data_IF_677863325589
#
_entry.id   IF_677863325589
#
_cell.length_a   1.000
_cell.length_b   1.000
_cell.length_c   1.000
_cell.angle_alpha   90.00
_cell.angle_beta   90.00
_cell.angle_gamma   90.00
#
_symmetry.space_group_name_H-M   'P 1'
#
loop_
_entity.id
_entity.type
_entity.pdbx_description
1 polymer ?
#
# COMPACT_ATOMS: atom_id res chain seq x y z
N UNK A 1 -18.43 27.63 -13.30
CA UNK A 1 -19.73 26.73 -13.44
C UNK A 1 -19.60 25.51 -14.46
N UNK A 2 -19.09 24.35 -13.74
CA UNK A 2 -19.35 23.32 -15.17
C UNK A 2 -20.35 22.48 -14.69
N UNK A 3 -21.21 22.12 -15.72
CA UNK A 3 -22.46 21.07 -15.56
C UNK A 3 -22.05 20.04 -16.49
N UNK A 4 -22.31 19.20 -15.95
CA UNK A 4 -22.49 17.42 -16.45
C UNK A 4 -23.99 16.99 -16.18
N UNK A 5 -24.33 16.63 -17.43
CA UNK A 5 -25.63 15.83 -17.84
C UNK A 5 -25.39 14.19 -17.75
N UNK A 6 -26.55 13.64 -17.18
CA UNK A 6 -26.62 11.60 -17.33
C UNK A 6 -28.09 11.78 -17.88
N UNK A 7 -28.39 10.37 -18.28
CA UNK A 7 -29.87 10.01 -18.11
C UNK A 7 -30.94 10.31 -17.27
N UNK A 8 -30.26 10.58 -16.01
CA UNK A 8 -30.57 10.20 -14.60
C UNK A 8 -30.55 11.72 -13.90
N UNK A 9 -29.49 12.52 -13.89
CA UNK A 9 -29.03 13.30 -13.06
C UNK A 9 -28.36 14.76 -14.13
N UNK A 10 -28.83 15.77 -13.76
CA UNK A 10 -28.32 17.35 -13.54
C UNK A 10 -27.06 17.83 -12.58
N UNK A 11 -25.38 17.74 -12.62
CA UNK A 11 -24.80 17.98 -11.86
C UNK A 11 -24.29 19.48 -12.41
N UNK A 12 -24.60 20.29 -11.09
CA UNK A 12 -24.18 21.52 -11.29
C UNK A 12 -22.68 21.47 -10.21
N UNK A 13 -21.37 22.15 -10.63
CA UNK A 13 -20.23 22.05 -9.95
C UNK A 13 -20.08 24.00 -10.34
N UNK A 14 -19.80 24.50 -8.96
CA UNK A 14 -19.53 25.95 -8.84
C UNK A 14 -18.34 25.69 -7.72
N UNK A 15 -17.66 26.83 -8.23
CA UNK A 15 -16.15 27.25 -7.28
C UNK A 15 -16.41 28.43 -6.20
N UNK A 16 -17.68 29.00 -6.30
CA UNK A 16 -17.80 29.96 -6.12
C UNK A 16 -19.09 30.08 -4.92
N UNK A 17 -18.68 30.22 -3.48
CA UNK A 17 -19.29 29.86 -2.02
C UNK A 17 -20.56 30.95 -2.16
N UNK A 18 -20.85 32.31 -2.68
CA UNK A 18 -21.74 32.96 -3.04
C UNK A 18 -22.67 32.51 -3.85
N UNK A 19 -22.28 31.92 -5.10
CA UNK A 19 -23.08 30.82 -5.97
C UNK A 19 -23.44 29.90 -5.77
N UNK A 20 -23.02 29.33 -4.68
CA UNK A 20 -23.17 27.94 -4.23
C UNK A 20 -24.71 28.04 -2.94
N UNK A 21 -24.07 29.30 -2.16
CA UNK A 21 -25.29 29.55 -1.07
C UNK A 21 -26.74 30.01 -1.99
N UNK A 22 -26.56 30.88 -2.95
CA UNK A 22 -27.83 31.27 -3.67
C UNK A 22 -28.31 30.38 -4.11
N UNK A 23 -27.85 29.46 -5.09
CA UNK A 23 -28.53 28.35 -6.05
C UNK A 23 -29.44 27.51 -4.44
N UNK A 24 -28.29 26.96 -3.56
CA UNK A 24 -29.12 25.84 -2.22
C UNK A 24 -30.17 26.63 -1.82
N UNK A 25 -29.66 27.79 -1.63
CA UNK A 25 -31.03 28.53 -0.69
C UNK A 25 -32.40 28.47 -1.91
N UNK A 26 -32.28 28.83 -3.04
CA UNK A 26 -33.34 28.37 -4.01
C UNK A 26 -34.00 27.03 -4.60
N UNK A 27 -33.04 25.94 -4.11
CA UNK A 27 -33.56 24.63 -4.10
C UNK A 27 -34.28 24.34 -2.77
N UNK A 28 -33.57 24.31 -1.51
CA UNK A 28 -34.29 24.38 -0.45
C UNK A 28 -35.31 25.14 -0.02
N UNK A 29 -35.62 26.43 -0.86
CA UNK A 29 -37.43 26.64 -0.32
C UNK A 29 -38.08 26.30 -1.48
N UNK A 30 -37.33 25.70 -2.99
CA UNK A 30 -38.32 25.41 -3.60
C UNK A 30 -38.92 24.15 -3.74
N UNK A 31 -37.94 23.26 -3.26
CA UNK A 31 -37.90 21.65 -3.95
C UNK A 31 -38.28 21.15 -1.94
N UNK A 32 -39.30 20.09 -2.26
CA UNK A 32 -39.28 19.11 -1.23
C UNK A 32 -38.22 17.77 -0.86
N UNK A 33 -38.04 17.24 -2.03
CA UNK A 33 -37.48 16.30 -1.69
C UNK A 33 -35.82 16.38 -2.07
N UNK A 34 -35.67 17.19 -1.10
CA UNK A 34 -33.84 17.11 -1.17
C UNK A 34 -33.13 17.02 -0.31
N UNK A 35 -31.30 16.28 -0.05
CA UNK A 35 -30.92 15.80 1.15
C UNK A 35 -29.49 16.90 0.55
N UNK A 36 -28.89 17.17 1.59
CA UNK A 36 -27.70 18.22 2.03
C UNK A 36 -26.95 18.26 2.76
N UNK A 37 -26.03 18.55 2.26
CA UNK A 37 -24.67 18.32 3.36
C UNK A 37 -23.86 19.93 3.18
N UNK A 38 -22.62 19.84 3.95
CA UNK A 38 -21.87 20.76 3.55
C UNK A 38 -21.92 21.64 2.53
N UNK A 39 -21.33 20.78 1.58
CA UNK A 39 -20.94 21.23 0.32
C UNK A 39 -21.64 20.92 -0.73
N UNK A 40 -22.56 20.45 -0.77
CA UNK A 40 -23.96 19.25 -1.94
C UNK A 40 -24.96 19.33 -0.97
N UNK A 41 -25.61 19.32 -1.95
CA UNK A 41 -27.50 19.86 -2.08
C UNK A 41 -28.10 18.37 -3.11
N UNK A 42 -28.55 17.90 -3.10
CA UNK A 42 -29.16 16.66 -4.13
C UNK A 42 -30.77 17.14 -3.70
N UNK A 43 -31.37 17.41 -5.57
CA UNK A 43 -33.00 17.49 -5.37
C UNK A 43 -33.23 15.66 -6.02
N UNK A 44 -34.34 15.66 -5.44
CA UNK A 44 -34.61 14.06 -6.22
C UNK A 44 -36.19 14.70 -7.39
N UNK A 45 -36.38 14.26 -8.27
CA UNK A 45 -37.54 14.31 -8.98
C UNK A 45 -38.81 14.10 -8.08
N UNK A 46 -39.69 15.28 -8.22
CA UNK A 46 -41.36 15.13 -7.71
C UNK A 46 -42.25 16.39 -8.62
N UNK A 47 -43.05 15.49 -9.00
CA UNK A 47 -44.09 16.09 -10.19
C UNK A 47 -44.95 17.34 -9.56
N UNK A 48 -45.19 17.53 -8.37
CA UNK A 48 -45.50 18.98 -7.96
C UNK A 48 -44.99 19.89 -7.96
N UNK A 49 -43.95 19.89 -8.34
CA UNK A 49 -42.76 21.13 -8.51
C UNK A 49 -42.22 21.14 -9.95
N UNK A 50 -42.80 20.86 -10.96
CA UNK A 50 -42.79 20.85 -12.13
C UNK A 50 -42.29 22.31 -12.71
N UNK A 51 -43.57 23.19 -12.19
CA UNK A 51 -43.84 24.59 -12.59
C UNK A 51 -42.15 25.41 -12.10
N UNK A 52 -41.69 24.98 -10.38
CA UNK A 52 -40.62 25.61 -10.20
C UNK A 52 -39.31 24.77 -10.27
N UNK A 53 -39.18 23.72 -11.09
CA UNK A 53 -37.90 23.42 -11.80
C UNK A 53 -37.96 24.12 -13.12
N UNK A 54 -38.91 24.19 -13.84
CA UNK A 54 -38.41 24.86 -14.77
C UNK A 54 -37.98 25.90 -14.68
N UNK A 55 -38.78 26.69 -13.30
CA UNK A 55 -37.90 28.14 -13.59
C UNK A 55 -36.34 28.18 -13.34
N UNK A 56 -36.03 27.54 -11.66
CA UNK A 56 -34.78 27.12 -11.70
C UNK A 56 -33.74 26.76 -13.06
N UNK A 57 -33.80 25.71 -13.64
CA UNK A 57 -33.60 25.36 -14.44
C UNK A 57 -32.96 26.52 -16.37
N UNK A 58 -34.44 27.67 -15.99
CA UNK A 58 -34.13 28.54 -17.48
C UNK A 58 -32.87 29.65 -16.65
N UNK A 59 -32.71 29.30 -15.50
CA UNK A 59 -31.71 30.20 -14.23
C UNK A 59 -30.63 29.60 -14.40
N UNK A 60 -30.66 28.19 -14.49
CA UNK A 60 -29.07 27.69 -14.70
C UNK A 60 -28.69 28.02 -16.13
N UNK A 61 -29.48 28.01 -17.19
CA UNK A 61 -29.40 27.68 -18.25
C UNK A 61 -28.83 29.44 -18.72
N UNK A 62 -29.32 30.26 -17.87
CA UNK A 62 -29.00 31.82 -18.42
C UNK A 62 -27.52 32.00 -17.49
N UNK A 63 -27.53 31.59 -16.47
CA UNK A 63 -26.14 31.49 -15.64
C UNK A 63 -25.17 31.11 -16.88
N UNK A 64 -25.29 29.35 -17.01
CA UNK A 64 -24.46 28.18 -17.85
C UNK A 64 -23.86 29.60 -19.55
N UNK A 65 -24.86 29.78 -20.25
CA UNK A 65 -24.51 30.81 -21.47
C UNK A 65 -24.23 32.08 -21.36
N UNK A 66 -24.13 32.53 -20.24
CA UNK A 66 -23.52 33.75 -19.59
C UNK A 66 -21.75 33.45 -20.07
N UNK A 67 -21.71 31.85 -19.81
CA UNK A 67 -19.80 32.05 -19.79
C UNK A 67 -19.33 31.19 -21.17
N UNK A 68 -20.31 31.06 -22.02
CA UNK A 68 -19.86 31.10 -23.75
C UNK A 68 -19.81 29.59 -24.11
N UNK A 69 -20.97 28.51 -23.18
CA UNK A 69 -21.64 27.28 -23.39
C UNK A 69 -22.87 27.24 -23.66
N UNK A 70 -23.27 26.07 -24.38
CA UNK A 70 -24.77 25.75 -24.64
C UNK A 70 -25.32 24.71 -23.67
N UNK A 71 -26.64 25.05 -23.12
CA UNK A 71 -26.93 23.90 -22.32
C UNK A 71 -28.41 23.70 -22.82
N UNK A 72 -28.75 22.18 -23.11
CA UNK A 72 -29.92 21.64 -23.36
C UNK A 72 -31.10 21.17 -22.12
N UNK A 73 -31.78 22.06 -21.58
CA UNK A 73 -32.54 21.57 -20.40
C UNK A 73 -33.89 21.55 -20.49
N UNK A 74 -33.96 20.88 -21.71
CA UNK A 74 -35.68 20.25 -22.25
C UNK A 74 -36.25 18.87 -21.23
N UNK A 75 -35.19 18.13 -21.15
CA UNK A 75 -35.82 16.78 -20.42
C UNK A 75 -35.05 17.27 -18.33
N UNK A 76 -34.09 18.15 -18.30
CA UNK A 76 -33.61 18.48 -17.23
C UNK A 76 -34.64 18.37 -15.94
N UNK A 77 -35.68 18.75 -16.59
CA UNK A 77 -37.04 19.01 -14.68
C UNK A 77 -37.28 17.78 -14.33
N UNK A 78 -36.84 16.42 -15.12
CA UNK A 78 -37.55 15.13 -14.84
C UNK A 78 -36.36 14.17 -14.06
N UNK A 79 -34.88 15.32 -14.18
CA UNK A 79 -33.97 14.42 -13.68
C UNK A 79 -33.55 14.97 -12.46
N UNK A 80 -32.72 13.88 -11.75
CA UNK A 80 -32.18 14.34 -9.96
C UNK A 80 -30.96 15.75 -10.50
N UNK A 81 -31.42 16.68 -9.57
CA UNK A 81 -30.38 17.96 -9.24
C UNK A 81 -29.51 17.75 -8.53
N UNK A 82 -28.32 18.05 -8.83
CA UNK A 82 -27.37 18.05 -7.95
C UNK A 82 -26.33 19.22 -8.01
N UNK A 83 -26.24 19.89 -6.87
CA UNK A 83 -25.02 21.07 -6.89
C UNK A 83 -24.09 20.52 -5.47
N UNK A 84 -22.98 21.10 -6.30
CA UNK A 84 -22.11 20.73 -5.60
C UNK A 84 -20.94 22.33 -5.64
N UNK A 85 -20.41 22.25 -4.09
CA UNK A 85 -19.29 23.26 -4.00
C UNK A 85 -18.07 22.40 -4.43
N UNK A 86 -16.82 23.03 -5.34
CA UNK A 86 -15.36 22.57 -5.56
C UNK A 86 -14.89 23.59 -4.77
N UNK A 87 -14.60 23.57 -3.47
CA UNK A 87 -13.36 23.59 -2.56
C UNK A 87 -12.48 23.58 -3.12
N UNK A 88 -12.07 24.94 -3.64
CA UNK A 88 -10.63 25.12 -4.63
C UNK A 88 -9.17 25.53 -3.40
N UNK A 89 -9.94 25.53 -2.27
CA UNK A 89 -8.62 25.42 -1.14
C UNK A 89 -8.99 24.28 0.20
N UNK A 90 -9.48 22.93 -0.54
CA UNK A 90 -9.17 22.16 0.48
C UNK A 90 -7.88 21.48 0.06
N UNK A 91 -7.30 21.95 1.24
CA UNK A 91 -5.35 22.02 1.61
C UNK A 91 -5.75 20.10 1.15
N UNK A 92 -5.04 20.12 -0.18
CA UNK A 92 -5.05 18.59 -0.89
C UNK A 92 -3.59 18.13 0.12
N UNK A 93 -4.20 17.21 1.13
CA UNK A 93 -2.64 16.56 1.67
C UNK A 93 -2.18 15.95 1.21
N UNK A 94 -0.39 16.24 1.56
CA UNK A 94 0.37 15.57 1.23
C UNK A 94 1.31 15.16 1.87
N UNK A 95 1.50 13.75 1.19
CA UNK A 95 2.40 12.66 2.63
C UNK A 95 3.80 12.20 1.57
N UNK A 96 4.41 12.90 2.76
CA UNK A 96 5.33 12.08 1.93
C UNK A 96 6.13 10.69 3.10
N UNK A 97 6.27 9.75 2.04
CA UNK A 97 6.24 7.86 2.11
C UNK A 97 7.85 7.71 2.20
N UNK A 98 8.34 7.22 2.89
CA UNK A 98 10.27 7.25 2.60
C UNK A 98 9.64 5.42 2.46
N UNK A 99 10.61 5.15 1.21
CA UNK A 99 10.93 3.43 1.14
C UNK A 99 12.26 3.30 1.41
N UNK A 100 12.58 2.36 2.34
CA UNK A 100 13.68 1.64 2.72
C UNK A 100 13.46 -0.09 1.74
N UNK A 101 14.87 -0.65 1.56
CA UNK A 101 15.18 -1.98 1.31
C UNK A 101 15.89 -2.76 1.74
N UNK A 102 15.51 -3.67 2.76
CA UNK A 102 16.04 -4.69 3.41
C UNK A 102 15.68 -6.06 3.13
N UNK A 103 17.14 -6.99 3.41
CA UNK A 103 16.39 -8.06 3.12
C UNK A 103 15.35 -9.27 2.11
N UNK A 104 15.56 -8.17 0.59
CA UNK A 104 14.52 -8.59 -0.13
C UNK A 104 12.84 -7.99 0.28
N UNK A 105 12.89 -7.05 0.95
CA UNK A 105 11.48 -6.99 1.67
C UNK A 105 11.56 -4.72 1.05
N UNK A 106 10.48 -4.59 0.44
CA UNK A 106 10.64 -2.78 0.49
C UNK A 106 9.99 -2.42 2.16
N UNK A 107 10.50 -1.42 2.20
CA UNK A 107 9.69 -0.77 4.05
C UNK A 107 8.87 0.12 3.98
N UNK A 108 7.65 0.86 3.59
CA UNK A 108 7.37 1.85 3.05
C UNK A 108 6.86 2.31 4.86
N UNK A 109 7.34 3.67 4.77
CA UNK A 109 7.35 4.21 6.73
C UNK A 109 5.92 4.97 6.39
N UNK A 110 5.05 5.21 6.53
CA UNK A 110 3.50 5.92 6.29
C UNK A 110 3.67 7.35 7.68
N UNK A 111 4.16 8.36 7.10
CA UNK A 111 4.45 9.70 8.06
C UNK A 111 3.45 10.28 8.21
N UNK A 112 2.33 9.85 8.97
CA UNK A 112 1.04 10.47 9.33
C UNK A 112 0.06 10.19 7.67
N UNK A 113 -0.05 9.27 7.11
CA UNK A 113 -0.62 8.62 5.91
C UNK A 113 -1.90 7.79 6.50
N UNK A 114 -2.95 8.09 6.13
CA UNK A 114 -4.30 7.00 6.41
C UNK A 114 -3.69 5.74 6.62
N UNK A 115 -4.14 4.95 7.58
CA UNK A 115 -4.36 3.07 7.32
C UNK A 115 -4.71 2.49 5.81
N UNK A 116 -5.69 3.31 5.28
CA UNK A 116 -6.50 2.98 4.09
C UNK A 116 -5.42 2.82 2.99
N UNK A 117 -4.45 3.56 2.82
CA UNK A 117 -3.57 4.17 1.98
C UNK A 117 -2.95 3.08 2.14
N UNK A 118 -1.92 1.82 2.82
CA UNK A 118 -1.33 0.51 2.91
C UNK A 118 -2.39 -0.25 2.49
N UNK A 119 -3.23 -0.34 2.84
CA UNK A 119 -4.52 -1.41 1.98
C UNK A 119 -4.53 -1.09 0.76
N UNK A 120 -4.86 0.23 0.36
CA UNK A 120 -4.89 0.36 -1.10
C UNK A 120 -3.65 -0.35 -1.65
N UNK A 121 -2.59 0.18 -1.34
CA UNK A 121 -0.73 -0.39 -1.65
C UNK A 121 -0.95 -2.22 -1.69
N UNK A 122 -1.08 -2.74 -0.89
CA UNK A 122 -1.19 -3.72 -0.51
C UNK A 122 -2.21 -4.72 -1.23
N UNK A 123 -3.21 -4.21 -1.75
CA UNK A 123 -4.88 -4.62 -2.48
C UNK A 123 -4.35 -4.96 -4.05
N UNK A 124 -2.81 -4.22 -4.35
CA UNK A 124 -2.53 -4.27 -5.58
C UNK A 124 -1.37 -5.91 -5.56
N UNK A 125 -0.88 -6.15 -4.36
CA UNK A 125 0.01 -7.24 -4.61
C UNK A 125 -0.40 -8.50 -3.64
N UNK A 126 -1.79 -8.44 -4.03
CA UNK A 126 -2.17 -9.69 -3.44
C UNK A 126 -1.29 -11.47 -3.64
N UNK A 127 -1.26 -11.82 -2.75
CA UNK A 127 -0.68 -12.97 -2.41
C UNK A 127 0.74 -13.10 -2.21
N UNK A 128 1.81 -11.73 -2.24
CA UNK A 128 2.73 -11.12 -1.70
C UNK A 128 2.70 -11.10 -0.32
N UNK A 129 3.50 -11.61 0.44
CA UNK A 129 4.54 -11.68 1.86
C UNK A 129 4.12 -10.33 2.39
N UNK A 130 3.38 -9.51 3.07
CA UNK A 130 3.47 -8.34 3.40
C UNK A 130 3.01 -8.66 5.30
N UNK A 131 3.98 -7.54 6.13
CA UNK A 131 3.63 -7.24 7.53
C UNK A 131 3.69 -5.78 7.79
N UNK A 132 2.60 -5.10 8.67
CA UNK A 132 2.30 -3.83 9.03
C UNK A 132 2.71 -4.14 10.92
N UNK A 133 3.17 -3.22 10.49
CA UNK A 133 3.97 -3.03 12.40
C UNK A 133 3.25 -1.57 12.16
N UNK A 134 2.15 -1.75 13.55
CA UNK A 134 1.40 -0.43 13.98
C UNK A 134 1.96 0.46 15.02
N UNK A 135 3.21 -0.11 15.37
CA UNK A 135 3.50 0.85 16.21
C UNK A 135 4.47 1.64 15.54
N UNK A 136 5.42 1.67 15.01
CA UNK A 136 6.23 2.29 14.09
C UNK A 136 5.88 2.87 12.73
N UNK A 137 4.22 2.55 12.30
CA UNK A 137 3.58 3.14 11.10
C UNK A 137 4.40 2.27 9.80
N UNK A 138 4.94 1.35 9.71
CA UNK A 138 5.33 0.48 8.69
C UNK A 138 4.78 -0.42 7.88
N UNK A 139 4.80 -0.59 6.96
CA UNK A 139 4.47 -1.81 6.70
C UNK A 139 5.92 -2.79 5.55
N UNK A 140 6.04 -3.86 5.54
CA UNK A 140 7.03 -4.30 4.28
C UNK A 140 5.90 -5.54 3.46
N UNK A 141 6.61 -5.05 2.13
CA UNK A 141 6.07 -5.93 1.16
C UNK A 141 7.59 -6.62 0.38
N UNK A 142 7.17 -7.96 0.55
CA UNK A 142 8.10 -8.76 -0.46
C UNK A 142 7.89 -9.26 -1.34
N UNK A 143 8.79 -8.83 -2.33
CA UNK A 143 8.33 -9.15 -4.03
C UNK A 143 8.67 -10.58 -4.54
N UNK A 144 7.39 -10.79 -4.84
CA UNK A 144 7.35 -12.32 -5.68
C UNK A 144 7.87 -12.42 -7.04
N UNK A 145 7.39 -11.20 -7.94
CA UNK A 145 7.60 -11.49 -9.24
C UNK A 145 7.70 -9.92 -10.16
N UNK A 146 8.96 -10.46 -11.02
CA UNK A 146 9.39 -9.62 -11.86
C UNK A 146 8.38 -8.21 -12.10
N UNK A 147 7.19 -8.70 -12.37
CA UNK A 147 6.34 -7.76 -12.70
C UNK A 147 5.77 -6.90 -11.46
N UNK A 148 5.81 -7.42 -10.13
CA UNK A 148 5.77 -6.31 -9.12
C UNK A 148 6.01 -5.55 -9.25
N UNK A 149 7.34 -5.31 -9.81
CA UNK A 149 8.57 -3.95 -9.66
C UNK A 149 8.02 -3.22 -10.74
N UNK A 150 6.96 -4.01 -11.67
CA UNK A 150 6.33 -2.58 -13.23
C UNK A 150 5.52 -1.92 -12.64
N UNK A 151 4.61 -2.51 -11.37
CA UNK A 151 3.32 -2.26 -10.56
C UNK A 151 4.07 -1.21 -9.58
N UNK A 152 5.33 -1.44 -8.92
CA UNK A 152 5.66 -0.56 -8.19
C UNK A 152 5.92 0.67 -8.68
N UNK A 153 6.68 0.84 -9.29
CA UNK A 153 7.00 1.74 -10.24
C UNK A 153 5.94 2.82 -10.88
N UNK A 154 4.82 2.14 -11.10
CA UNK A 154 3.57 2.56 -11.92
C UNK A 154 3.30 3.21 -10.63
N UNK A 155 2.91 2.94 -9.83
CA UNK A 155 2.10 3.37 -8.25
C UNK A 155 3.37 4.69 -7.85
N UNK A 156 4.44 4.15 -7.79
CA UNK A 156 5.29 5.95 -7.44
C UNK A 156 5.14 6.61 -8.45
N UNK A 157 5.23 6.35 -9.67
CA UNK A 157 4.90 7.33 -10.73
C UNK A 157 4.01 8.65 -10.47
N UNK A 158 2.78 7.85 -10.18
CA UNK A 158 1.41 8.06 -9.71
C UNK A 158 1.46 9.35 -8.47
N UNK A 159 1.36 10.50 -8.67
CA UNK A 159 1.40 11.35 -7.61
C UNK A 159 0.05 11.62 -6.95
N UNK A 160 -1.03 11.17 -7.38
CA UNK A 160 -2.37 11.08 -6.96
C UNK A 160 -2.53 9.90 -6.56
N UNK A 161 -2.92 9.40 -4.99
CA UNK A 161 -3.69 8.38 -4.49
C UNK A 161 -4.62 8.97 -3.88
N UNK A 162 -5.66 7.96 -3.64
CA UNK A 162 -7.17 7.78 -2.67
C UNK A 162 -7.46 10.15 -2.73
N UNK A 163 -7.05 10.35 -4.06
CA UNK A 163 -7.82 11.84 -4.11
C UNK A 163 -6.99 12.60 -3.11
N UNK A 164 -5.63 12.60 -2.32
CA UNK A 164 -4.24 12.74 -1.82
C UNK A 164 -3.03 12.90 -2.31
N UNK A 165 -1.99 14.09 -2.73
CA UNK A 165 -0.30 13.82 -2.79
C UNK A 165 0.35 13.21 -2.00
N UNK A 166 0.91 12.12 -2.64
CA UNK A 166 1.80 11.19 -1.93
C UNK A 166 3.84 11.76 -3.15
N UNK A 167 4.44 12.27 -2.04
CA UNK A 167 5.42 11.97 -2.30
C UNK A 167 6.24 10.73 -2.03
N UNK A 168 7.00 9.68 -2.84
CA UNK A 168 7.67 8.57 -1.96
C UNK A 168 9.25 9.07 -2.20
N UNK A 169 9.60 8.74 -1.58
CA UNK A 169 11.07 9.17 -0.64
C UNK A 169 12.04 7.78 -0.85
N UNK A 170 12.68 7.48 -1.78
CA UNK A 170 13.20 6.27 -1.78
C UNK A 170 15.32 6.44 -2.80
N UNK A 171 15.85 6.10 -2.21
CA UNK A 171 17.12 6.02 -3.01
C UNK A 171 17.19 5.28 -4.74
N UNK A 172 16.89 5.58 -5.34
CA UNK A 172 17.05 5.37 -6.31
C UNK A 172 18.15 4.54 -6.52
N UNK A 173 19.53 4.49 -6.16
CA UNK A 173 20.44 3.73 -6.67
C UNK A 173 20.06 1.99 -5.89
N UNK A 174 19.68 2.19 -4.47
CA UNK A 174 19.22 1.42 -3.61
C UNK A 174 18.32 0.37 -4.43
N UNK A 175 17.32 1.05 -4.87
CA UNK A 175 15.99 0.33 -5.78
C UNK A 175 16.86 -0.01 -7.18
N UNK A 176 17.81 0.47 -8.03
CA UNK A 176 18.09 -0.58 -9.00
C UNK A 176 19.08 -1.64 -8.09
N UNK A 177 20.06 -1.41 -7.21
CA UNK A 177 20.43 -2.51 -6.68
C UNK A 177 19.37 -3.93 -6.36
N UNK A 178 18.41 -3.44 -5.71
CA UNK A 178 17.38 -4.27 -4.76
C UNK A 178 16.59 -5.06 -6.37
N UNK A 179 16.53 -4.29 -7.18
CA UNK A 179 15.68 -5.11 -8.38
C UNK A 179 16.90 -6.22 -9.15
N UNK A 180 18.17 -5.68 -9.49
CA UNK A 180 19.47 -6.22 -9.96
C UNK A 180 19.33 -7.73 -8.91
N UNK A 181 19.49 -7.72 -7.63
CA UNK A 181 19.58 -7.94 -6.50
C UNK A 181 18.61 -9.21 -6.65
N UNK A 182 17.35 -9.15 -6.78
CA UNK A 182 16.18 -10.16 -7.03
C UNK A 182 16.36 -11.16 -8.44
N UNK A 183 16.85 -10.56 -9.47
CA UNK A 183 16.89 -11.14 -10.54
C UNK A 183 17.68 -12.47 -10.48
N UNK A 184 19.09 -11.51 -9.83
CA UNK A 184 20.21 -12.68 -9.88
C UNK A 184 19.97 -13.88 -8.81
N UNK A 185 18.78 -13.53 -7.85
CA UNK A 185 18.26 -14.36 -6.60
C UNK A 185 17.70 -15.57 -7.50
N UNK A 186 16.62 -14.74 -8.62
CA UNK A 186 15.65 -15.52 -9.32
C UNK A 186 16.43 -16.68 -10.45
N UNK A 187 17.32 -16.51 -10.83
CA UNK A 187 18.14 -16.49 -12.41
C UNK A 187 18.14 -18.21 -11.81
N UNK A 188 18.20 -19.06 -12.95
CA UNK A 188 18.68 -20.40 -12.90
C UNK A 188 19.98 -20.49 -12.78
N UNK A 189 21.51 -19.77 -12.95
CA UNK A 189 22.43 -20.15 -12.57
C UNK A 189 22.55 -20.02 -10.74
N UNK A 190 21.67 -18.70 -10.05
CA UNK A 190 21.95 -18.91 -8.45
C UNK A 190 20.95 -20.05 -8.41
N UNK A 191 19.84 -20.19 -8.51
CA UNK A 191 18.85 -21.29 -7.66
C UNK A 191 20.15 -22.61 -7.56
N UNK A 192 20.36 -22.94 -9.10
CA UNK A 192 20.75 -24.44 -8.92
C UNK A 192 22.08 -24.63 -8.44
N UNK A 193 23.26 -23.01 -8.57
CA UNK A 193 24.23 -23.09 -7.50
C UNK A 193 24.02 -23.58 -5.91
N UNK A 194 23.30 -22.60 -5.39
CA UNK A 194 22.84 -22.64 -4.11
C UNK A 194 21.66 -23.57 -3.68
N UNK A 195 20.92 -24.60 -4.40
CA UNK A 195 20.41 -25.67 -3.83
C UNK A 195 20.98 -26.58 -4.14
N UNK A 196 22.18 -26.65 -4.67
CA UNK A 196 23.24 -28.18 -4.94
C UNK A 196 24.20 -28.26 -3.69
N UNK A 197 24.17 -26.60 -3.01
CA UNK A 197 25.27 -26.64 -2.05
C UNK A 197 24.34 -26.88 -0.85
N UNK A 198 22.89 -26.30 -0.60
CA UNK A 198 22.08 -26.12 0.34
C UNK A 198 21.87 -27.93 0.65
N UNK A 199 21.24 -28.76 -0.27
CA UNK A 199 21.14 -29.82 0.00
C UNK A 199 22.98 -30.85 0.72
N UNK A 200 23.71 -30.32 0.28
CA UNK A 200 25.19 -30.46 0.61
C UNK A 200 25.21 -30.19 2.24
N UNK A 201 24.15 -29.36 2.81
CA UNK A 201 24.46 -28.64 4.37
C UNK A 201 22.94 -29.21 5.15
N UNK A 202 21.98 -30.21 4.24
CA UNK A 202 20.29 -30.16 4.98
C UNK A 202 21.15 -30.81 6.03
N UNK A 203 21.86 -31.82 6.47
CA UNK A 203 21.86 -31.88 7.99
C UNK A 203 22.05 -30.97 9.06
N UNK A 204 22.95 -29.83 8.52
CA UNK A 204 23.02 -28.84 9.43
C UNK A 204 21.48 -27.80 9.26
N UNK A 205 20.98 -28.10 8.24
CA UNK A 205 19.63 -26.83 8.60
C UNK A 205 18.80 -27.92 9.37
N UNK A 206 18.86 -29.11 9.48
CA UNK A 206 18.23 -30.11 10.46
C UNK A 206 18.24 -30.20 11.87
N UNK A 207 19.80 -29.97 12.33
CA UNK A 207 20.09 -29.45 13.30
C UNK A 207 19.74 -28.57 14.30
N UNK A 208 19.30 -27.23 13.27
CA UNK A 208 19.32 -25.99 13.90
C UNK A 208 17.33 -25.69 13.43
N UNK A 209 16.87 -27.30 13.29
CA UNK A 209 15.39 -27.34 13.20
C UNK A 209 14.88 -26.31 12.02
N UNK A 210 15.67 -25.76 10.72
CA UNK A 210 15.36 -24.91 9.66
C UNK A 210 15.12 -25.59 8.12
N UNK A 211 15.13 -25.16 7.38
CA UNK A 211 14.21 -25.35 6.27
C UNK A 211 15.84 -25.04 5.34
N UNK A 212 16.02 -25.80 4.44
CA UNK A 212 17.05 -25.29 3.38
C UNK A 212 16.87 -23.85 2.68
N UNK A 213 15.69 -23.65 2.21
CA UNK A 213 15.03 -22.45 1.52
C UNK A 213 15.26 -20.98 3.02
N UNK A 214 15.47 -21.26 4.16
CA UNK A 214 15.41 -20.19 5.38
C UNK A 214 16.11 -19.25 4.78
N UNK A 215 16.02 -17.94 5.84
CA UNK A 215 17.08 -16.70 5.58
C UNK A 215 18.08 -17.11 6.46
N UNK A 216 19.59 -16.29 6.40
CA UNK A 216 20.38 -16.07 7.56
C UNK A 216 19.62 -15.65 9.19
N UNK A 217 18.56 -14.53 8.94
CA UNK A 217 18.26 -14.14 10.39
C UNK A 217 17.01 -15.28 10.86
N UNK A 218 16.27 -16.30 10.06
CA UNK A 218 15.73 -17.01 10.70
C UNK A 218 16.59 -18.47 11.12
N UNK A 219 17.46 -19.11 10.66
CA UNK A 219 18.83 -19.61 11.02
C UNK A 219 19.27 -19.09 12.01
N UNK A 220 19.98 -17.44 12.58
CA UNK A 220 20.90 -17.34 13.62
C UNK A 220 19.70 -17.16 14.50
N UNK A 221 18.21 -16.76 14.04
CA UNK A 221 17.14 -16.89 15.58
C UNK A 221 17.01 -18.42 15.95
N UNK A 222 17.12 -19.18 15.29
CA UNK A 222 16.59 -20.69 15.46
C UNK A 222 17.67 -21.17 16.60
N UNK A 223 19.22 -20.78 16.40
CA UNK A 223 20.06 -20.90 16.69
C UNK A 223 20.85 -19.81 18.31
N UNK A 224 20.03 -18.65 18.08
CA UNK A 224 20.11 -18.14 19.72
C UNK A 224 18.70 -19.20 20.42
N UNK A 225 17.61 -19.95 19.66
CA UNK A 225 16.61 -20.32 20.48
C UNK A 225 17.11 -21.29 21.08
N UNK A 226 17.81 -22.48 20.20
CA UNK A 226 18.33 -23.85 20.53
C UNK A 226 19.33 -23.41 21.69
N UNK A 227 20.46 -22.40 21.36
CA UNK A 227 21.58 -22.22 22.22
C UNK A 227 21.17 -22.20 23.69
N UNK A 228 19.81 -20.73 23.53
CA UNK A 228 19.19 -20.97 24.90
C UNK A 228 18.91 -21.94 25.68
N UNK A 229 18.32 -23.03 25.21
CA UNK A 229 17.53 -24.23 25.50
C UNK A 229 19.38 -25.31 26.35
N UNK A 230 19.79 -25.25 25.05
CA UNK A 230 21.01 -26.24 24.79
C UNK A 230 22.19 -25.74 26.24
N UNK A 231 22.39 -24.54 26.53
CA UNK A 231 23.68 -24.03 27.05
C UNK A 231 24.03 -24.64 28.50
N UNK A 232 25.43 -24.64 28.51
CA UNK A 232 25.93 -25.61 29.70
C UNK A 232 25.44 -24.95 30.71
N UNK A 233 25.42 -23.66 30.94
CA UNK A 233 25.42 -23.34 32.40
C UNK A 233 23.76 -23.09 32.69
N UNK A 234 23.05 -23.86 31.87
CA UNK A 234 21.53 -23.36 32.09
C UNK A 234 21.02 -24.62 33.02
N UNK A 235 22.39 -25.83 32.74
CA UNK A 235 21.85 -27.17 33.63
C UNK A 235 23.23 -27.85 34.45
N UNK A 236 24.07 -26.72 34.75
CA UNK A 236 24.70 -27.08 35.79
C UNK A 236 24.45 -27.69 37.35
N UNK A 237 23.05 -27.82 37.47
CA UNK A 237 22.42 -28.26 38.36
C UNK A 237 21.84 -30.04 37.78
N UNK A 238 21.97 -30.39 36.84
CA UNK A 238 21.49 -31.27 36.06
C UNK A 238 22.14 -32.60 36.80
N UNK A 239 21.89 -34.20 36.66
CA UNK A 239 22.75 -35.51 36.47
C UNK A 239 23.52 -34.93 35.42
N UNK A 240 25.19 -35.61 35.55
CA UNK A 240 26.11 -36.00 34.94
C UNK A 240 25.61 -36.42 33.54
N UNK A 241 25.06 -37.41 33.16
CA UNK A 241 24.32 -38.03 31.95
C UNK A 241 23.78 -37.02 31.03
N UNK A 242 22.85 -35.78 31.94
CA UNK A 242 22.31 -35.07 31.00
C UNK A 242 22.70 -33.71 31.15
N UNK A 243 24.02 -33.29 31.57
CA UNK A 243 24.75 -32.54 31.30
C UNK A 243 25.83 -33.27 30.00
N UNK A 244 26.46 -33.99 29.92
CA UNK A 244 27.40 -34.27 28.61
C UNK A 244 25.94 -34.52 27.33
N UNK A 245 25.25 -35.29 27.51
CA UNK A 245 23.65 -35.21 26.09
C UNK A 245 23.62 -33.79 25.96
N UNK A 246 23.59 -32.87 26.69
CA UNK A 246 23.12 -30.78 26.23
C UNK A 246 24.23 -30.76 25.53
N UNK A 247 25.39 -30.88 26.27
CA UNK A 247 27.19 -30.20 26.06
C UNK A 247 27.03 -30.47 24.58
N UNK A 248 26.86 -32.08 24.19
CA UNK A 248 26.63 -32.67 22.87
C UNK A 248 26.00 -32.27 21.87
N UNK A 249 24.70 -32.19 22.49
CA UNK A 249 23.91 -31.26 21.34
C UNK A 249 24.31 -29.84 21.28
N UNK A 250 24.34 -29.13 22.38
CA UNK A 250 24.95 -27.88 22.16
C UNK A 250 26.64 -27.74 21.26
N UNK A 251 27.38 -28.71 20.94
CA UNK A 251 28.40 -28.63 20.06
C UNK A 251 28.18 -28.75 18.94
N UNK A 252 26.89 -29.90 18.41
CA UNK A 252 26.26 -29.89 17.14
C UNK A 252 25.97 -28.46 16.68
N UNK A 253 24.62 -28.09 17.33
CA UNK A 253 24.31 -26.84 16.94
C UNK A 253 25.54 -25.79 16.78
N UNK A 254 26.07 -25.50 17.45
CA UNK A 254 27.02 -24.47 16.78
C UNK A 254 28.15 -24.83 16.13
N UNK A 255 28.41 -26.13 16.04
CA UNK A 255 29.13 -26.54 14.65
C UNK A 255 28.37 -26.29 13.45
N UNK A 256 26.78 -26.84 13.43
CA UNK A 256 25.77 -26.19 12.22
C UNK A 256 26.18 -25.28 11.90
N UNK A 257 25.72 -24.64 12.60
CA UNK A 257 25.90 -22.66 12.74
C UNK A 257 27.00 -22.21 11.91
N UNK A 258 28.03 -22.30 12.16
CA UNK A 258 29.25 -22.40 12.05
C UNK A 258 29.75 -22.82 10.52
N UNK A 259 29.32 -23.83 10.23
CA UNK A 259 28.88 -24.42 8.91
C UNK A 259 28.10 -23.79 7.83
N UNK A 260 27.28 -22.75 8.06
CA UNK A 260 25.97 -22.43 7.38
C UNK A 260 26.47 -20.81 7.10
N UNK A 261 27.77 -20.07 8.00
CA UNK A 261 27.70 -19.03 7.97
C UNK A 261 28.79 -18.91 6.52
N UNK A 262 29.64 -19.99 6.07
CA UNK A 262 30.21 -19.65 4.82
C UNK A 262 29.02 -19.63 3.45
N UNK A 263 27.79 -20.59 3.73
CA UNK A 263 27.24 -20.82 2.49
C UNK A 263 26.43 -19.23 2.39
N UNK A 264 25.92 -18.72 3.41
CA UNK A 264 25.40 -17.17 3.29
C UNK A 264 25.93 -16.07 2.98
N UNK A 265 27.57 -16.23 3.17
CA UNK A 265 28.57 -15.34 2.90
C UNK A 265 28.73 -15.26 1.47
N UNK A 266 28.64 -16.27 0.71
CA UNK A 266 28.89 -16.74 -0.59
C UNK A 266 27.81 -16.78 -1.63
N UNK A 267 26.31 -16.77 -0.90
CA UNK A 267 25.19 -16.43 -1.70
C UNK A 267 25.47 -14.51 -1.91
N UNK A 268 25.32 -14.03 -0.26
CA UNK A 268 25.79 -12.27 -0.39
C UNK A 268 26.92 -12.10 -1.88
N UNK A 269 28.00 -12.48 -1.54
CA UNK A 269 28.96 -12.17 -2.78
C UNK A 269 28.77 -12.54 -4.15
N UNK A 270 27.87 -13.57 -4.30
CA UNK A 270 27.92 -13.65 -5.96
C UNK A 270 26.55 -12.69 -6.13
N UNK A 271 25.43 -12.45 -5.02
CA UNK A 271 24.39 -10.84 -5.85
C UNK A 271 25.44 -10.20 -5.70
N UNK A 272 26.17 -9.34 -4.77
CA UNK A 272 27.22 -8.45 -5.18
C UNK A 272 28.17 -8.30 -6.46
N UNK A 273 28.47 -9.01 -7.09
CA UNK A 273 29.54 -9.77 -8.35
C UNK A 273 28.57 -9.76 -9.13
N UNK A 274 27.53 -10.56 -9.66
CA UNK A 274 26.70 -10.32 -10.55
C UNK A 274 25.96 -9.90 -10.61
#
# INVERSE_FOLDING_TARGET
MNITQTLESLSILTDSDALFCELRALISKNFTKTLANKDKIISFYEESEIPQRKCFLKFIKKLYEKQGNELDVTFAKYKTIKLSLVQRNALTNIYNIDIDFFNDEMIFTLNNTPRAFASYILQNFKGNESKFDEKNHKFSLKIKKDSDFDLIEEIISRREHLKFIVNFNYNEVKFKEFKRNYKIQNSAKFKSRFSALANLLEENFEILGCSNNDSFEAVRDSYLALAKIYHPDRHSNKSESIKNEYNTKFKKIQAAYEALKPFFKNQENFIKVG
#
